data_IF_692118568692
#
_entry.id   IF_692118568692
#
_cell.length_a   1.000
_cell.length_b   1.000
_cell.length_c   1.000
_cell.angle_alpha   90.00
_cell.angle_beta   90.00
_cell.angle_gamma   90.00
#
_symmetry.space_group_name_H-M   'P 1'
#
loop_
_entity.id
_entity.type
_entity.pdbx_description
1 polymer ?
#
# COMPACT_ATOMS: atom_id res chain seq x y z
N UNK A 1 -0.71 12.47 13.23
CA UNK A 1 -2.02 11.54 12.16
C UNK A 1 -1.66 11.49 10.51
N UNK A 2 -0.34 10.69 10.43
CA UNK A 2 0.64 10.66 9.15
C UNK A 2 -0.49 9.74 8.19
N UNK A 3 -0.97 8.90 8.61
CA UNK A 3 -1.95 7.96 7.86
C UNK A 3 -2.75 8.73 6.93
N UNK A 4 -3.04 8.74 5.87
CA UNK A 4 -4.10 9.45 5.05
C UNK A 4 -4.59 8.37 4.08
N UNK A 5 -4.65 6.52 4.21
CA UNK A 5 -5.36 6.21 3.14
C UNK A 5 -7.11 5.86 3.95
N UNK A 6 -7.69 4.57 3.65
CA UNK A 6 -8.57 3.51 3.86
C UNK A 6 -8.33 3.55 5.65
N UNK A 7 -9.22 3.96 6.55
CA UNK A 7 -9.16 3.84 7.89
C UNK A 7 -10.49 3.24 8.64
N UNK A 8 -11.17 2.74 9.76
CA UNK A 8 -12.59 2.61 10.55
C UNK A 8 -13.35 4.34 10.29
N UNK A 9 -12.82 5.76 10.57
CA UNK A 9 -12.38 6.20 10.81
C UNK A 9 -12.04 7.86 9.73
N UNK A 10 -11.92 7.25 8.79
CA UNK A 10 -11.19 8.18 7.49
C UNK A 10 -12.16 7.45 6.16
N UNK A 11 -12.32 8.43 5.40
CA UNK A 11 -12.84 7.93 3.84
C UNK A 11 -11.95 8.49 3.01
N UNK A 12 -11.71 7.45 2.07
CA UNK A 12 -10.55 7.41 0.92
C UNK A 12 -11.27 7.19 -0.67
N UNK A 13 -10.48 7.81 -1.79
CA UNK A 13 -11.50 7.94 -2.46
C UNK A 13 -10.79 7.34 -3.73
N UNK A 14 -11.48 6.57 -4.30
CA UNK A 14 -11.18 5.43 -5.75
C UNK A 14 -9.98 6.31 -6.88
N UNK A 15 -9.02 6.40 -7.21
CA UNK A 15 -7.94 6.76 -8.08
C UNK A 15 -8.99 6.66 -9.35
N UNK A 16 -9.22 7.80 -10.03
CA UNK A 16 -9.48 7.84 -11.65
C UNK A 16 -11.34 7.49 -11.33
N UNK A 17 -11.78 7.21 -10.44
CA UNK A 17 -13.70 7.64 -10.54
C UNK A 17 -13.72 8.63 -9.25
N UNK A 18 -14.81 8.77 -9.70
CA UNK A 18 -15.56 9.80 -8.48
C UNK A 18 -16.13 9.06 -7.13
N UNK A 19 -15.59 7.91 -7.10
CA UNK A 19 -16.19 7.33 -5.53
C UNK A 19 -15.16 7.61 -4.44
N UNK A 20 -16.01 7.74 -3.20
CA UNK A 20 -15.49 7.59 -2.13
C UNK A 20 -16.24 6.51 -1.12
N UNK A 21 -14.77 5.41 -0.88
CA UNK A 21 -15.47 4.57 0.10
C UNK A 21 -15.27 5.32 1.60
N UNK A 22 -16.28 4.46 2.18
CA UNK A 22 -16.00 4.45 3.78
C UNK A 22 -16.61 2.78 4.35
N UNK A 23 -15.79 2.53 5.63
CA UNK A 23 -15.79 1.07 5.49
C UNK A 23 -17.20 1.19 6.93
N UNK A 24 -17.84 0.10 6.57
CA UNK A 24 -18.69 -0.54 7.09
C UNK A 24 -18.11 -1.52 8.12
N UNK A 25 -17.53 -2.65 7.58
CA UNK A 25 -17.82 -3.87 8.22
C UNK A 25 -16.01 -4.49 7.80
N UNK A 26 -15.60 -4.92 8.87
CA UNK A 26 -14.08 -5.46 8.21
C UNK A 26 -14.51 -7.13 9.17
N UNK A 27 -14.24 -7.86 7.69
CA UNK A 27 -14.62 -9.14 8.01
C UNK A 27 -12.91 -9.80 8.45
N UNK A 28 -13.04 -10.84 9.02
CA UNK A 28 -11.92 -11.07 9.72
C UNK A 28 -11.84 -12.87 9.75
N UNK A 29 -10.65 -13.23 9.67
CA UNK A 29 -10.09 -14.85 9.77
C UNK A 29 -10.21 -15.39 11.34
N UNK A 30 -10.00 -16.38 11.08
CA UNK A 30 -9.65 -17.14 12.76
C UNK A 30 -8.23 -16.16 13.38
N UNK A 31 -7.16 -15.89 12.65
CA UNK A 31 -6.14 -15.32 13.11
C UNK A 31 -6.28 -13.87 13.73
N UNK A 32 -7.92 -13.35 12.91
CA UNK A 32 -7.94 -12.33 13.69
C UNK A 32 -7.11 -11.11 12.48
N UNK A 33 -7.00 -11.85 11.42
CA UNK A 33 -6.28 -10.50 9.81
C UNK A 33 -7.46 -10.53 9.38
N UNK A 34 -7.71 -9.36 8.07
CA UNK A 34 -8.38 -8.43 7.45
C UNK A 34 -8.34 -9.71 6.34
N UNK A 35 -9.77 -9.94 6.01
CA UNK A 35 -9.81 -10.70 4.65
C UNK A 35 -10.76 -9.89 3.82
N UNK A 36 -11.77 -9.09 4.33
CA UNK A 36 -12.85 -8.45 3.48
C UNK A 36 -13.26 -7.68 3.92
N UNK A 37 -13.82 -5.72 3.27
CA UNK A 37 -14.33 -4.45 3.81
C UNK A 37 -14.92 -4.96 3.01
N UNK A 38 -16.01 -4.57 3.69
CA UNK A 38 -17.37 -3.86 3.35
C UNK A 38 -17.54 -2.55 3.43
N UNK A 39 -17.54 -1.47 2.15
CA UNK A 39 -17.56 -0.03 2.23
C UNK A 39 -18.69 0.33 1.31
N UNK A 40 -19.10 1.44 1.87
CA UNK A 40 -20.27 2.03 1.15
C UNK A 40 -19.61 3.10 0.02
N UNK A 41 -19.79 3.41 -0.80
CA UNK A 41 -19.60 3.86 -1.77
C UNK A 41 -20.34 4.93 -2.36
N UNK A 42 -19.93 6.39 -1.95
CA UNK A 42 -21.00 7.60 -2.33
C UNK A 42 -20.02 8.49 -3.72
N UNK A 43 -20.90 9.15 -4.76
CA UNK A 43 -20.05 10.10 -5.36
C UNK A 43 -19.39 11.35 -4.70
N UNK A 44 -18.15 11.64 -5.06
CA UNK A 44 -17.55 12.76 -4.29
C UNK A 44 -18.53 14.23 -4.56
N UNK A 45 -19.28 14.34 -5.13
CA UNK A 45 -20.38 15.34 -5.61
C UNK A 45 -21.57 15.39 -4.56
N UNK A 46 -22.26 13.80 -4.24
CA UNK A 46 -22.95 13.88 -3.55
C UNK A 46 -22.89 14.74 -2.16
N UNK A 47 -24.06 15.67 -2.01
CA UNK A 47 -24.36 16.11 -0.65
C UNK A 47 -24.06 15.32 0.67
N UNK A 48 -23.34 16.03 1.62
CA UNK A 48 -22.76 14.92 2.92
C UNK A 48 -21.66 13.85 2.77
N UNK A 49 -20.57 14.27 1.57
CA UNK A 49 -19.90 13.38 1.25
C UNK A 49 -18.40 14.34 2.51
N UNK A 50 -18.43 13.87 2.88
CA UNK A 50 -16.89 13.95 3.70
C UNK A 50 -15.31 14.38 3.27
N UNK A 51 -14.94 15.26 3.10
CA UNK A 51 -13.78 15.77 2.39
C UNK A 51 -13.32 14.60 2.87
N UNK A 52 -12.44 13.70 2.16
CA UNK A 52 -11.55 12.44 1.69
C UNK A 52 -9.93 13.07 1.52
N UNK A 53 -8.85 12.13 2.22
CA UNK A 53 -7.57 12.84 2.72
C UNK A 53 -7.14 12.46 1.59
N UNK A 54 -6.97 11.00 0.37
CA UNK A 54 -6.43 10.96 -0.23
C UNK A 54 -6.47 9.66 -1.81
N UNK A 55 -6.57 9.94 -2.40
CA UNK A 55 -6.89 8.27 -3.36
C UNK A 55 -5.94 7.22 -3.41
N UNK A 56 -6.63 6.00 -3.44
CA UNK A 56 -5.98 4.46 -3.55
C UNK A 56 -5.80 4.18 -5.03
N UNK A 57 -5.35 3.17 -5.44
CA UNK A 57 -5.11 2.66 -6.60
C UNK A 57 -5.76 1.13 -6.23
N UNK A 58 -6.55 0.90 -7.26
CA UNK A 58 -7.62 -0.18 -7.30
C UNK A 58 -8.11 -0.93 -8.51
N UNK A 59 -8.30 -2.36 -8.58
CA UNK A 59 -8.31 -2.98 -9.43
C UNK A 59 -9.68 -3.62 -9.71
N UNK A 60 -10.41 -3.90 -10.36
CA UNK A 60 -12.18 -4.65 -10.53
C UNK A 60 -11.89 -6.14 -10.74
N UNK A 61 -10.91 -5.86 -11.83
CA UNK A 61 -10.75 -7.99 -12.64
C UNK A 61 -9.46 -7.71 -12.40
N UNK A 62 -9.33 -8.40 -11.06
CA UNK A 62 -7.73 -8.78 -10.98
C UNK A 62 -6.88 -9.38 -11.75
N UNK A 63 -6.12 -9.81 -12.24
CA UNK A 63 -5.36 -10.68 -13.50
C UNK A 63 -3.80 -11.11 -12.37
N UNK A 64 -3.58 -12.40 -12.18
CA UNK A 64 -2.61 -12.78 -11.71
C UNK A 64 -1.39 -12.72 -12.48
N UNK A 65 -0.50 -12.28 -11.81
CA UNK A 65 1.17 -11.39 -12.30
C UNK A 65 1.59 -11.32 -11.80
N UNK A 66 2.89 -11.88 -11.75
CA UNK A 66 4.34 -11.80 -11.11
C UNK A 66 4.97 -10.48 -10.62
N UNK A 67 5.05 -9.90 -9.45
CA UNK A 67 5.37 -8.76 -9.33
C UNK A 67 6.90 -8.94 -8.69
N UNK A 68 7.96 -8.48 -9.15
CA UNK A 68 9.68 -8.52 -8.93
C UNK A 68 9.63 -6.97 -8.16
N UNK A 69 9.69 -7.17 -7.02
CA UNK A 69 10.19 -5.98 -5.98
C UNK A 69 11.82 -5.90 -6.21
N UNK A 70 12.38 -5.14 -6.88
CA UNK A 70 13.80 -4.88 -7.07
C UNK A 70 14.16 -4.35 -6.05
N UNK A 71 15.52 -4.22 -5.03
CA UNK A 71 16.34 -3.11 -4.13
C UNK A 71 17.27 -2.70 -4.73
N UNK A 72 18.36 -1.86 -4.55
CA UNK A 72 19.70 -2.02 -4.41
C UNK A 72 20.34 -3.55 -4.25
N UNK A 73 21.23 -3.58 -5.03
CA UNK A 73 21.81 -5.23 -5.01
C UNK A 73 22.91 -5.25 -3.99
N UNK A 74 23.61 -3.97 -3.37
CA UNK A 74 24.79 -4.04 -2.59
C UNK A 74 24.13 -3.09 -1.39
N UNK A 75 24.36 -3.24 -0.05
CA UNK A 75 24.10 -2.04 0.82
C UNK A 75 24.72 -1.14 1.04
N UNK A 76 26.09 -1.29 0.40
CA UNK A 76 26.99 -0.41 0.30
C UNK A 76 27.38 0.83 -0.82
N UNK A 77 27.91 2.02 -0.87
CA UNK A 77 27.58 2.51 -2.11
C UNK A 77 28.95 2.33 -3.01
N UNK A 78 30.31 1.79 -2.37
CA UNK A 78 30.99 1.16 -2.52
C UNK A 78 31.83 -0.63 -2.59
N UNK A 79 30.53 -1.06 -3.18
CA UNK A 79 30.63 -2.73 -2.33
C UNK A 79 32.39 -3.13 -3.05
N UNK A 80 33.26 -2.59 -3.58
CA UNK A 80 34.57 -3.48 -3.61
C UNK A 80 35.58 -2.62 -3.15
N UNK A 81 35.56 -1.49 -2.11
CA UNK A 81 36.20 -1.01 -1.26
C UNK A 81 36.54 -1.75 -0.03
N UNK A 82 37.72 -2.51 0.24
CA UNK A 82 38.01 -3.36 1.39
C UNK A 82 37.94 -2.59 2.52
N UNK A 83 37.62 -1.28 2.58
CA UNK A 83 37.56 -0.30 4.18
C UNK A 83 36.18 -0.58 4.34
N UNK A 84 35.03 -0.10 3.36
CA UNK A 84 33.63 -0.25 3.30
C UNK A 84 33.47 -1.75 3.84
N UNK A 85 33.67 -3.04 3.15
CA UNK A 85 33.53 -4.05 2.75
C UNK A 85 34.92 -5.08 2.97
N UNK A 86 35.54 -5.81 3.83
CA UNK A 86 36.55 -5.96 4.23
C UNK A 86 36.17 -7.54 3.83
N UNK A 87 35.09 -8.43 3.59
CA UNK A 87 35.15 -9.67 3.46
C UNK A 87 35.00 -10.07 1.97
N UNK A 88 35.10 -8.76 1.27
CA UNK A 88 34.42 -8.71 -0.16
C UNK A 88 33.40 -8.28 -0.88
N UNK A 89 33.31 -7.88 -1.90
CA UNK A 89 32.03 -7.40 -2.25
C UNK A 89 30.48 -8.25 -2.40
N UNK A 90 30.82 -9.75 -2.45
CA UNK A 90 29.95 -10.63 -2.34
C UNK A 90 29.12 -10.81 -0.93
N UNK A 91 30.18 -10.05 0.09
CA UNK A 91 29.38 -10.26 1.80
C UNK A 91 28.52 -8.97 1.52
N UNK A 92 28.42 -7.89 0.62
CA UNK A 92 27.81 -6.70 0.46
C UNK A 92 26.73 -7.21 0.19
N UNK A 93 26.04 -8.47 -0.11
CA UNK A 93 24.84 -8.50 -1.22
C UNK A 93 23.32 -8.32 -0.56
N UNK A 94 22.69 -7.44 -0.75
CA UNK A 94 21.67 -7.29 0.23
C UNK A 94 20.34 -8.33 0.02
N UNK A 95 20.15 -9.02 1.14
CA UNK A 95 19.42 -10.07 1.32
C UNK A 95 17.74 -9.81 0.69
#
# INVERSE_FOLDING_TARGET
KEFKRLTPHQSCGLKYTSLVLTIQEIIRDSNNEPIELKVTCQNVTDEGVAKHKSFIHWVSHPNKCEVRLYERLFLHPNPEDKKEVPDGFLSDINP
#
